data_IF_889229457612
#
_entry.id   IF_889229457612
#
_cell.length_a   1.000
_cell.length_b   1.000
_cell.length_c   1.000
_cell.angle_alpha   90.00
_cell.angle_beta   90.00
_cell.angle_gamma   90.00
#
_symmetry.space_group_name_H-M   'P 1'
#
loop_
_entity.id
_entity.type
_entity.pdbx_description
1 polymer ?
#
# COMPACT_ATOMS: atom_id res chain seq x y z
N UNK A 1 -36.00 -72.16 48.44
CA UNK A 1 -34.41 -71.52 48.81
C UNK A 1 -33.80 -71.10 48.09
N UNK A 2 -33.83 -70.10 47.68
CA UNK A 2 -32.76 -69.19 46.86
C UNK A 2 -32.97 -68.03 47.49
N UNK A 3 -31.71 -67.19 48.21
CA UNK A 3 -31.84 -65.66 48.58
C UNK A 3 -31.19 -65.05 47.60
N UNK A 4 -31.55 -64.27 47.08
CA UNK A 4 -31.35 -63.40 45.86
C UNK A 4 -30.78 -61.77 46.89
N UNK A 5 -29.33 -61.84 46.86
CA UNK A 5 -28.81 -60.46 47.48
C UNK A 5 -28.90 -59.38 46.10
N UNK A 6 -29.84 -58.16 46.55
CA UNK A 6 -29.87 -57.02 45.45
C UNK A 6 -28.42 -56.13 45.22
N UNK A 7 -27.48 -55.92 44.74
CA UNK A 7 -26.10 -55.00 44.80
C UNK A 7 -26.30 -53.61 44.18
N UNK A 8 -26.70 -52.91 45.20
CA UNK A 8 -26.82 -51.37 45.14
C UNK A 8 -25.58 -50.68 44.23
N UNK A 9 -26.21 -50.34 43.45
CA UNK A 9 -24.99 -49.38 42.48
C UNK A 9 -24.78 -47.67 42.86
N UNK A 10 -24.12 -47.59 43.63
CA UNK A 10 -23.90 -45.75 43.98
C UNK A 10 -23.74 -45.32 42.55
N UNK A 11 -24.29 -44.63 42.14
CA UNK A 11 -23.91 -43.97 40.81
C UNK A 11 -23.42 -42.80 41.57
N UNK A 12 -22.08 -42.52 41.64
CA UNK A 12 -21.18 -41.10 41.80
C UNK A 12 -22.07 -39.94 40.44
N UNK A 13 -22.52 -39.08 41.11
CA UNK A 13 -22.85 -37.92 39.89
C UNK A 13 -21.62 -36.80 39.78
N UNK A 14 -20.73 -36.94 39.16
CA UNK A 14 -19.39 -36.05 38.37
C UNK A 14 -19.93 -34.60 38.19
N UNK A 15 -20.45 -33.37 39.23
CA UNK A 15 -20.95 -32.59 38.96
C UNK A 15 -19.58 -31.55 38.27
N UNK A 16 -19.61 -31.60 36.55
CA UNK A 16 -18.34 -30.85 36.18
C UNK A 16 -18.85 -29.13 36.42
N UNK A 17 -18.07 -28.99 37.19
CA UNK A 17 -18.04 -27.22 37.54
C UNK A 17 -17.28 -26.81 36.33
N UNK A 18 -18.52 -26.19 35.07
CA UNK A 18 -17.64 -24.91 34.29
C UNK A 18 -17.21 -23.60 34.97
N UNK A 19 -16.22 -23.74 35.14
CA UNK A 19 -15.64 -22.01 35.75
C UNK A 19 -15.54 -21.30 34.33
N UNK A 20 -16.73 -20.86 34.21
CA UNK A 20 -16.53 -19.14 32.96
C UNK A 20 -15.32 -17.99 33.45
N UNK A 21 -14.49 -18.24 33.16
CA UNK A 21 -13.25 -17.38 33.51
C UNK A 21 -13.80 -16.19 33.02
N UNK A 22 -14.86 -14.63 33.71
CA UNK A 22 -14.98 -13.53 33.49
C UNK A 22 -13.25 -12.69 33.01
N UNK A 23 -13.29 -12.62 32.11
CA UNK A 23 -12.66 -11.58 31.71
C UNK A 23 -13.17 -10.21 31.62
N UNK A 24 -12.04 -9.83 32.93
CA UNK A 24 -12.52 -8.34 34.22
C UNK A 24 -11.80 -7.72 32.66
N UNK A 25 -12.36 -6.84 32.17
CA UNK A 25 -11.66 -5.31 30.90
C UNK A 25 -11.35 -4.50 32.45
N UNK A 26 -10.02 -4.32 32.30
CA UNK A 26 -9.56 -3.09 33.45
C UNK A 26 -9.67 -1.93 32.50
N UNK A 27 -10.97 -1.00 33.29
CA UNK A 27 -10.60 0.53 32.99
C UNK A 27 -9.73 1.20 32.31
N UNK A 28 -8.75 1.15 32.70
CA UNK A 28 -7.09 1.19 32.57
C UNK A 28 -6.92 1.22 31.35
N UNK A 29 -6.84 -0.71 30.67
CA UNK A 29 -6.17 -1.22 29.80
C UNK A 29 -7.24 -0.74 28.47
N UNK A 30 -8.39 -0.53 28.89
CA UNK A 30 -9.23 -0.39 28.00
C UNK A 30 -8.96 1.17 27.49
N UNK A 31 -8.34 2.14 28.70
CA UNK A 31 -8.64 3.69 27.61
C UNK A 31 -7.25 3.43 27.15
N UNK A 32 -6.08 3.08 27.39
CA UNK A 32 -5.17 2.91 26.60
C UNK A 32 -4.91 2.01 25.33
N UNK A 33 -5.97 1.43 25.30
CA UNK A 33 -5.85 0.73 23.98
C UNK A 33 -7.20 1.61 23.24
N UNK A 34 -7.97 2.56 23.70
CA UNK A 34 -8.17 3.56 22.96
C UNK A 34 -7.35 4.44 22.51
N UNK A 35 -6.23 4.74 23.54
CA UNK A 35 -5.34 5.96 22.97
C UNK A 35 -4.35 5.23 21.91
N UNK A 36 -3.66 4.54 21.82
CA UNK A 36 -3.20 3.61 20.63
C UNK A 36 -3.65 3.82 19.77
N UNK A 37 -5.07 3.08 19.12
CA UNK A 37 -5.65 3.26 17.95
C UNK A 37 -5.98 5.03 18.05
N UNK A 38 -6.59 5.60 18.98
CA UNK A 38 -6.49 7.24 18.49
C UNK A 38 -5.59 8.17 17.59
N UNK A 39 -4.12 7.10 18.19
CA UNK A 39 -2.74 7.71 17.89
C UNK A 39 -2.37 7.15 16.15
N UNK A 40 -2.64 5.79 16.48
CA UNK A 40 -2.51 4.98 14.77
C UNK A 40 -3.72 5.64 13.87
N UNK A 41 -4.83 6.03 14.05
CA UNK A 41 -5.94 6.57 13.73
C UNK A 41 -5.06 8.27 13.06
N UNK A 42 -4.71 8.69 13.76
CA UNK A 42 -3.94 10.04 13.59
C UNK A 42 -3.05 10.30 12.51
N UNK A 43 -1.79 9.10 12.91
CA UNK A 43 -0.60 8.94 12.04
C UNK A 43 -1.19 8.56 10.52
N UNK A 44 -2.30 7.09 10.54
CA UNK A 44 -2.71 6.95 9.26
C UNK A 44 -3.33 8.54 8.35
N UNK A 45 -3.82 9.03 9.12
CA UNK A 45 -4.28 10.38 8.21
C UNK A 45 -3.54 11.11 7.81
N UNK A 46 -2.05 11.29 8.67
CA UNK A 46 -1.20 12.25 8.09
C UNK A 46 -0.51 11.54 6.83
N UNK A 47 0.04 10.08 7.00
CA UNK A 47 0.45 9.05 5.90
C UNK A 47 -0.03 9.62 4.47
N UNK A 48 -1.71 9.25 4.81
CA UNK A 48 -2.66 9.48 3.59
C UNK A 48 -2.48 11.24 3.21
N UNK A 49 -2.63 12.05 3.76
CA UNK A 49 -2.65 13.21 3.24
C UNK A 49 -0.67 13.59 2.80
N UNK A 50 0.42 13.03 3.20
CA UNK A 50 1.29 13.19 2.41
C UNK A 50 1.65 12.29 1.05
N UNK A 51 0.69 11.14 0.90
CA UNK A 51 0.76 10.64 -0.23
C UNK A 51 0.00 11.28 -1.03
N UNK A 52 -1.24 12.10 -0.59
CA UNK A 52 -2.06 12.99 -1.74
C UNK A 52 -1.00 13.91 -2.71
N UNK A 53 -0.06 14.82 -1.08
CA UNK A 53 0.61 15.77 -1.91
C UNK A 53 1.84 14.89 -2.45
N UNK A 54 2.50 13.75 -2.38
CA UNK A 54 3.19 13.27 -3.28
C UNK A 54 3.21 13.27 -4.84
N UNK A 55 1.85 12.38 -4.64
CA UNK A 55 1.23 12.62 -6.57
C UNK A 55 0.17 13.56 -7.39
N UNK A 56 -0.61 14.25 -6.27
CA UNK A 56 -1.16 15.39 -6.72
C UNK A 56 0.14 17.06 -6.76
N UNK A 57 0.89 16.42 -6.44
CA UNK A 57 2.12 18.11 -6.25
C UNK A 57 3.47 17.15 -6.76
N UNK A 58 3.97 17.12 -6.06
CA UNK A 58 5.44 16.34 -5.99
C UNK A 58 5.16 15.45 -7.52
N UNK A 59 4.93 14.36 -8.05
CA UNK A 59 5.30 13.69 -8.49
C UNK A 59 4.02 14.55 -10.21
N UNK A 60 3.00 14.80 -10.12
CA UNK A 60 2.52 15.70 -11.33
C UNK A 60 3.44 16.67 -12.17
N UNK A 61 3.80 17.51 -10.86
CA UNK A 61 4.13 18.60 -11.07
C UNK A 61 6.09 18.88 -11.36
N UNK A 62 6.06 17.49 -10.99
CA UNK A 62 7.79 17.07 -11.34
C UNK A 62 8.80 18.00 -10.47
N UNK A 63 8.12 18.04 -9.19
CA UNK A 63 9.02 18.90 -8.10
C UNK A 63 9.78 17.64 -7.29
N UNK A 64 10.92 16.85 -7.64
CA UNK A 64 11.61 16.04 -7.13
C UNK A 64 12.08 16.39 -6.02
N UNK A 65 12.55 17.16 -5.53
CA UNK A 65 13.04 17.27 -4.19
C UNK A 65 12.44 17.69 -2.89
N UNK A 66 10.77 17.43 -3.80
CA UNK A 66 9.82 16.88 -2.46
C UNK A 66 9.72 15.92 -2.20
N UNK A 67 10.17 14.78 -2.54
CA UNK A 67 10.05 13.21 -2.86
C UNK A 67 10.76 12.85 -1.56
N UNK A 68 11.87 13.60 -1.19
CA UNK A 68 12.36 13.07 0.15
C UNK A 68 11.15 13.37 1.63
N UNK A 69 10.03 14.15 1.35
CA UNK A 69 8.82 14.34 2.18
C UNK A 69 8.15 13.58 3.04
N UNK A 70 7.87 12.46 1.88
CA UNK A 70 7.47 11.51 1.92
C UNK A 70 8.11 9.69 1.69
N UNK A 71 9.51 9.93 1.15
CA UNK A 71 10.86 9.13 1.08
C UNK A 71 11.61 9.00 2.00
N UNK A 72 11.99 8.02 1.97
CA UNK A 72 13.33 7.55 3.28
C UNK A 72 14.21 8.18 1.94
N UNK A 73 15.61 8.41 2.13
CA UNK A 73 16.50 8.29 1.35
C UNK A 73 17.15 6.56 0.67
N UNK A 74 16.85 5.68 1.69
CA UNK A 74 17.13 4.11 0.66
C UNK A 74 16.24 3.55 1.02
N UNK A 75 15.07 4.07 0.27
CA UNK A 75 13.61 3.17 0.37
C UNK A 75 13.78 2.24 -0.98
N UNK A 76 13.40 1.07 -0.41
CA UNK A 76 13.41 0.14 -1.25
C UNK A 76 11.59 0.15 -2.35
N UNK A 77 11.78 0.11 -3.60
CA UNK A 77 11.02 0.30 -4.92
C UNK A 77 10.79 -1.25 -5.11
N UNK A 78 9.18 -1.63 -5.32
CA UNK A 78 8.77 -2.91 -5.67
C UNK A 78 8.09 -2.48 -7.39
N UNK A 79 8.66 -3.39 -8.24
CA UNK A 79 7.76 -2.59 -9.60
C UNK A 79 7.23 -3.65 -10.12
N UNK A 80 6.09 -3.55 -10.97
CA UNK A 80 5.29 -4.28 -11.54
C UNK A 80 5.65 -5.29 -12.24
N UNK A 81 7.04 -5.63 -12.75
CA UNK A 81 7.39 -6.51 -13.33
C UNK A 81 8.34 -7.27 -12.29
N UNK A 82 8.24 -7.20 -11.28
CA UNK A 82 9.13 -7.72 -10.17
C UNK A 82 10.43 -7.54 -9.88
N UNK A 83 11.02 -6.23 -10.59
CA UNK A 83 12.24 -5.94 -10.34
C UNK A 83 12.51 -4.72 -8.96
N UNK A 84 13.22 -4.83 -8.67
CA UNK A 84 13.09 -3.86 -7.00
C UNK A 84 14.16 -2.90 -7.20
N UNK A 85 14.00 -1.22 -6.91
CA UNK A 85 15.32 -0.61 -7.38
C UNK A 85 15.15 -0.09 -5.68
N UNK A 86 16.75 0.03 -5.46
CA UNK A 86 16.97 0.62 -3.66
C UNK A 86 17.12 2.28 -3.85
N UNK A 87 16.70 2.70 -3.05
CA UNK A 87 17.34 4.92 -3.15
C UNK A 87 16.39 5.70 -3.86
N UNK A 88 16.08 6.82 -2.95
CA UNK A 88 15.38 7.77 -3.50
C UNK A 88 15.73 8.09 -5.26
N UNK A 89 17.06 8.47 -4.83
CA UNK A 89 17.76 8.78 -6.31
C UNK A 89 17.40 8.06 -7.91
N UNK A 90 17.62 6.57 -7.13
CA UNK A 90 16.85 5.75 -8.29
C UNK A 90 15.86 5.64 -8.17
N UNK A 91 14.76 5.40 -7.45
CA UNK A 91 13.18 5.93 -7.91
C UNK A 91 13.00 7.16 -8.82
N UNK A 92 13.87 8.38 -8.47
CA UNK A 92 13.57 9.35 -8.91
C UNK A 92 14.11 9.19 -10.40
N UNK A 93 14.83 8.81 -10.85
CA UNK A 93 15.72 8.70 -12.09
C UNK A 93 14.81 7.90 -12.98
N UNK A 94 13.92 6.61 -12.85
CA UNK A 94 13.06 5.70 -13.23
C UNK A 94 11.74 6.25 -13.22
N UNK A 95 11.26 7.20 -12.29
CA UNK A 95 10.30 8.07 -12.65
C UNK A 95 10.31 9.33 -13.82
N UNK A 96 11.65 9.40 -13.57
CA UNK A 96 11.76 10.80 -14.93
C UNK A 96 11.76 9.89 -16.19
N UNK A 97 12.07 8.74 -16.39
CA UNK A 97 12.26 8.49 -17.66
C UNK A 97 10.64 8.37 -18.38
N UNK A 98 9.74 8.03 -17.33
CA UNK A 98 8.30 7.96 -17.83
C UNK A 98 7.69 9.82 -18.46
N UNK A 99 8.29 10.62 -17.90
CA UNK A 99 8.23 12.06 -18.20
C UNK A 99 9.07 12.34 -19.34
N UNK A 100 10.26 11.81 -20.18
CA UNK A 100 10.50 12.18 -21.17
C UNK A 100 9.78 11.66 -22.39
N UNK A 101 8.90 10.63 -22.33
CA UNK A 101 7.73 10.23 -23.48
C UNK A 101 6.43 10.31 -23.34
N UNK A 102 6.25 10.86 -22.20
CA UNK A 102 4.86 10.85 -21.50
C UNK A 102 4.70 12.65 -20.62
N UNK A 103 5.30 13.71 -21.28
CA UNK A 103 5.53 15.24 -20.89
C UNK A 103 4.39 15.19 -19.77
N UNK A 104 3.33 15.12 -20.20
CA UNK A 104 1.89 15.42 -19.62
C UNK A 104 1.26 14.41 -18.81
N UNK A 105 2.53 13.50 -18.01
CA UNK A 105 2.21 12.36 -16.96
C UNK A 105 1.32 12.95 -15.70
N UNK A 106 0.40 12.46 -15.07
CA UNK A 106 -0.40 13.26 -13.98
C UNK A 106 -0.96 12.17 -13.40
N UNK A 107 -1.61 12.40 -12.23
CA UNK A 107 -2.15 11.54 -11.18
C UNK A 107 -3.15 13.18 -10.24
N UNK A 108 -4.51 12.88 -10.52
CA UNK A 108 -5.18 14.16 -9.88
C UNK A 108 -6.11 13.51 -8.70
N UNK A 109 -6.59 12.30 -9.13
CA UNK A 109 -7.75 11.21 -8.65
C UNK A 109 -6.90 10.13 -7.45
N UNK A 110 -7.23 10.01 -6.45
CA UNK A 110 -7.21 8.70 -5.41
C UNK A 110 -8.55 8.39 -4.97
N UNK A 111 -9.23 7.68 -5.85
CA UNK A 111 -10.46 6.73 -5.48
C UNK A 111 -10.69 6.42 -4.46
N UNK A 112 -9.47 5.72 -4.13
CA UNK A 112 -10.07 4.93 -2.92
C UNK A 112 -8.23 4.84 -2.01
N UNK A 113 -8.84 5.53 -0.60
CA UNK A 113 -7.48 5.34 -0.24
C UNK A 113 -7.89 4.72 1.43
N UNK A 114 -6.96 3.75 2.16
CA UNK A 114 -6.73 3.09 3.06
C UNK A 114 -5.30 3.20 3.83
N UNK A 115 -5.27 3.24 5.04
CA UNK A 115 -3.83 3.52 6.37
C UNK A 115 -5.04 2.44 6.87
N UNK A 116 -3.59 1.59 7.56
CA UNK A 116 -3.88 1.24 9.08
C UNK A 116 -2.28 1.71 9.42
N UNK A 117 -2.35 2.20 10.83
CA UNK A 117 -0.65 2.57 11.47
C UNK A 117 0.40 3.14 10.30
N UNK A 118 1.15 2.07 10.03
CA UNK A 118 2.61 2.25 9.24
C UNK A 118 2.21 1.95 7.79
N UNK A 119 1.06 1.23 7.60
CA UNK A 119 0.80 0.49 6.30
C UNK A 119 -0.41 1.85 5.32
N UNK A 120 0.02 1.98 4.20
CA UNK A 120 -0.74 2.76 3.17
C UNK A 120 -0.73 2.17 1.80
N UNK A 121 -2.45 2.27 1.33
CA UNK A 121 -2.51 1.39 -0.03
C UNK A 121 -4.28 2.48 -0.87
N UNK A 122 -3.38 2.76 -1.48
CA UNK A 122 -3.40 3.91 -2.46
C UNK A 122 -4.02 3.84 -3.88
N UNK A 123 -5.20 3.56 -4.57
CA UNK A 123 -5.45 3.98 -5.47
C UNK A 123 -5.87 5.37 -6.30
N UNK A 124 -4.67 5.53 -7.22
CA UNK A 124 -4.20 6.00 -8.10
C UNK A 124 -4.83 6.36 -9.58
N UNK A 125 -5.22 7.47 -10.15
CA UNK A 125 -5.36 7.10 -11.48
C UNK A 125 -4.37 8.16 -12.29
N UNK A 126 -3.83 7.37 -13.15
CA UNK A 126 -2.24 8.12 -13.85
C UNK A 126 -2.79 8.35 -15.49
N UNK A 127 -2.62 9.08 -15.80
CA UNK A 127 -3.10 9.37 -17.08
C UNK A 127 -1.99 10.40 -17.39
N UNK A 128 -1.81 9.95 -19.10
CA UNK A 128 -0.67 10.63 -19.62
C UNK A 128 -1.24 10.68 -21.26
N UNK A 129 -0.11 11.42 -22.45
CA UNK A 129 -0.18 10.64 -23.29
C UNK A 129 1.59 10.73 -24.13
N UNK A 130 1.36 9.86 -25.10
CA UNK A 130 2.84 9.38 -25.52
C UNK A 130 2.92 9.99 -26.72
N UNK A 131 4.13 11.11 -26.47
CA UNK A 131 3.79 12.43 -27.86
C UNK A 131 5.14 12.61 -27.50
N UNK A 132 6.12 12.36 -27.44
CA UNK A 132 7.90 11.89 -27.58
C UNK A 132 8.49 10.69 -27.95
N UNK A 133 9.73 10.76 -28.33
CA UNK A 133 10.55 9.88 -28.94
C UNK A 133 10.92 8.55 -27.29
N UNK A 134 10.44 7.36 -27.03
CA UNK A 134 10.51 6.52 -25.65
C UNK A 134 11.98 6.45 -26.13
N UNK A 135 12.79 6.40 -25.33
CA UNK A 135 14.29 5.39 -25.22
C UNK A 135 13.93 4.05 -24.78
N UNK A 136 14.33 3.30 -25.39
CA UNK A 136 14.61 1.77 -25.37
C UNK A 136 16.07 1.73 -25.20
N UNK A 137 17.04 2.20 -24.87
CA UNK A 137 18.41 2.02 -24.64
C UNK A 137 19.41 2.15 -25.84
N UNK A 138 20.57 2.11 -25.78
CA UNK A 138 21.64 1.86 -27.29
C UNK A 138 21.23 2.73 -27.95
N UNK A 139 20.81 4.31 -27.69
CA UNK A 139 20.91 5.49 -28.74
C UNK A 139 19.42 4.78 -29.40
N UNK A 140 18.45 3.56 -29.21
CA UNK A 140 17.30 3.59 -29.98
C UNK A 140 15.97 4.46 -29.14
N UNK A 141 14.60 4.28 -30.37
CA UNK A 141 14.19 4.78 -29.20
C UNK A 141 12.86 4.59 -30.27
N UNK A 142 11.63 4.20 -29.84
CA UNK A 142 10.10 3.90 -30.29
C UNK A 142 9.97 5.37 -30.46
N UNK A 143 9.18 5.51 -31.64
CA UNK A 143 8.36 7.01 -32.06
C UNK A 143 7.21 6.91 -31.57
N UNK A 144 6.82 8.37 -30.90
CA UNK A 144 5.32 8.69 -30.39
C UNK A 144 3.96 8.71 -31.61
N UNK A 145 3.11 7.62 -30.49
CA UNK A 145 1.94 7.38 -31.39
C UNK A 145 0.65 8.16 -30.74
N UNK A 146 0.99 8.72 -30.19
CA UNK A 146 0.12 10.41 -29.82
C UNK A 146 -1.45 10.01 -28.83
N UNK A 147 -1.14 8.38 -28.72
CA UNK A 147 -1.95 7.51 -27.70
C UNK A 147 -1.98 8.22 -26.13
N UNK A 148 -3.24 8.26 -25.77
CA UNK A 148 -3.09 8.57 -24.25
C UNK A 148 -3.39 7.51 -23.75
N UNK A 149 -3.36 7.32 -22.31
CA UNK A 149 -3.50 6.74 -21.54
C UNK A 149 -4.21 6.59 -20.42
N UNK A 150 -5.08 5.97 -19.47
CA UNK A 150 -5.44 6.01 -18.26
C UNK A 150 -5.81 4.79 -17.40
N UNK A 151 -4.40 4.65 -16.40
CA UNK A 151 -4.24 3.67 -15.60
C UNK A 151 -4.66 3.45 -14.31
N UNK A 152 -5.34 2.73 -13.47
CA UNK A 152 -5.08 2.26 -12.47
C UNK A 152 -4.60 2.04 -11.33
N UNK A 153 -3.62 2.39 -10.97
CA UNK A 153 -2.47 2.10 -9.75
C UNK A 153 -2.75 1.95 -8.55
N UNK A 154 -2.36 0.99 -8.39
CA UNK A 154 -2.31 0.85 -6.80
C UNK A 154 -0.91 0.53 -6.08
N UNK A 155 -0.48 1.86 -5.36
CA UNK A 155 0.70 1.80 -4.00
C UNK A 155 0.75 1.81 -2.65
N UNK A 156 1.81 0.35 -2.19
CA UNK A 156 0.90 0.19 -0.82
C UNK A 156 2.41 0.87 -0.75
N UNK A 157 2.50 1.25 0.80
CA UNK A 157 3.68 2.18 1.29
C UNK A 157 3.79 1.55 2.88
N UNK A 158 4.69 1.24 3.01
CA UNK A 158 5.36 1.35 4.54
C UNK A 158 5.86 2.41 4.99
N UNK A 159 5.59 2.34 5.81
CA UNK A 159 5.82 4.19 6.48
C UNK A 159 6.60 3.92 8.04
N UNK A 160 7.80 4.70 7.98
CA UNK A 160 8.76 4.58 8.79
C UNK A 160 7.95 5.53 10.09
N UNK A 161 8.51 5.94 11.69
CA UNK A 161 8.36 6.39 12.43
C UNK A 161 8.77 8.03 12.03
N UNK A 162 9.54 8.09 11.24
CA UNK A 162 10.19 9.27 10.65
C UNK A 162 9.00 10.26 10.05
N UNK A 163 7.91 8.90 9.67
CA UNK A 163 7.36 9.79 8.96
C UNK A 163 7.16 9.83 7.22
N UNK A 164 8.02 8.70 6.43
CA UNK A 164 8.59 8.88 5.65
C UNK A 164 8.64 7.09 5.24
N UNK A 165 8.20 6.88 3.71
CA UNK A 165 8.66 5.46 3.49
C UNK A 165 9.42 4.66 3.25
N UNK A 166 9.98 3.68 3.55
CA UNK A 166 10.92 2.80 3.44
C UNK A 166 10.59 1.85 2.71
N UNK A 167 9.66 1.26 2.21
CA UNK A 167 8.90 0.68 1.30
C UNK A 167 7.67 0.90 0.60
N UNK A 168 7.99 1.19 -1.06
CA UNK A 168 6.68 0.91 -2.13
C UNK A 168 6.79 0.13 -3.14
N UNK A 169 5.47 -0.63 -2.84
CA UNK A 169 4.69 -1.60 -4.02
C UNK A 169 3.84 -0.89 -4.69
N UNK A 170 4.35 -0.78 -6.15
CA UNK A 170 3.47 -0.40 -7.39
C UNK A 170 3.38 -1.21 -8.23
N UNK A 171 1.51 -0.96 -8.28
CA UNK A 171 0.63 -1.99 -8.87
C UNK A 171 -0.14 -1.42 -10.27
N UNK A 172 0.45 -2.05 -11.60
CA UNK A 172 -0.59 -1.35 -12.46
C UNK A 172 -0.21 -2.56 -13.65
N UNK A 173 -1.22 -2.39 -14.66
CA UNK A 173 -1.26 -3.68 -15.83
C UNK A 173 -0.46 -2.81 -16.94
N UNK A 174 0.50 -3.52 -16.75
CA UNK A 174 1.45 -3.34 -17.89
C UNK A 174 1.17 -3.10 -19.52
N UNK A 175 0.21 -4.75 -19.64
CA UNK A 175 -0.27 -4.72 -20.99
C UNK A 175 -1.19 -4.14 -21.28
N UNK A 176 -2.17 -3.65 -20.01
CA UNK A 176 -3.04 -2.58 -20.67
C UNK A 176 -2.80 -1.00 -20.91
N UNK A 177 -1.08 -0.61 -20.23
CA UNK A 177 -0.56 0.30 -20.46
C UNK A 177 0.04 0.50 -21.70
N UNK A 178 0.59 -0.59 -22.23
CA UNK A 178 1.36 -0.98 -23.75
C UNK A 178 0.04 -0.65 -24.75
N UNK A 179 -1.02 -1.86 -24.46
CA UNK A 179 -2.21 -1.84 -25.37
C UNK A 179 -2.88 0.01 -25.78
N UNK A 180 -3.10 0.20 -24.46
CA UNK A 180 -3.43 1.86 -24.68
C UNK A 180 -2.39 2.91 -25.52
N UNK A 181 -1.02 3.40 -25.20
CA UNK A 181 0.07 3.60 -26.09
C UNK A 181 -0.11 3.15 -27.09
N UNK A 182 -0.38 2.01 -27.92
CA UNK A 182 -0.28 1.79 -28.92
C UNK A 182 1.13 0.47 -29.20
N UNK A 183 1.60 0.26 -28.08
CA UNK A 183 2.67 -1.03 -27.93
C UNK A 183 2.37 -2.30 -27.61
N UNK A 184 1.06 -2.23 -27.30
CA UNK A 184 0.64 -4.24 -26.95
C UNK A 184 0.28 -4.24 -29.02
N UNK A 185 0.64 -6.04 -28.20
CA UNK A 185 -0.18 -6.65 -29.61
C UNK A 185 -1.11 -7.06 -29.42
#
# INVERSE_FOLDING_TARGET
MFSNAMKGHNALGVVAALAFALVVFSPARAADELAQYKKAEAMAKVHIAKFDRLDFDAFTNQKWDLFKESHAADIDVYWPDGHVTHGLERHIADLKAMFVYAPDTRIHEHPVRIANGEWTSVIGIMEGTFTQPMPIGEGKTIPPTGKAFKLIMCTVGHWTKAGTMDKEYLFWDNQSYMSQIGLGK
#
